data_IF_569510964854
#
_entry.id   IF_569510964854
#
_cell.length_a   1.000
_cell.length_b   1.000
_cell.length_c   1.000
_cell.angle_alpha   90.00
_cell.angle_beta   90.00
_cell.angle_gamma   90.00
#
_symmetry.space_group_name_H-M   'P 1'
#
loop_
_entity.id
_entity.type
_entity.pdbx_description
1 polymer ?
#
# COMPACT_ATOMS: atom_id res chain seq x y z
N UNK A 1 -16.01 -12.62 -9.50
CA UNK A 1 -15.94 -13.81 -8.39
C UNK A 1 -14.42 -13.61 -7.74
N UNK A 2 -12.95 -13.71 -9.07
CA UNK A 2 -11.86 -14.05 -8.54
C UNK A 2 -11.72 -12.38 -8.18
N UNK A 3 -11.96 -11.41 -8.31
CA UNK A 3 -11.67 -10.35 -8.17
C UNK A 3 -12.29 -10.03 -6.62
N UNK A 4 -13.41 -10.09 -6.52
CA UNK A 4 -13.98 -9.74 -5.05
C UNK A 4 -13.43 -10.38 -4.23
N UNK A 5 -13.13 -12.08 -4.27
CA UNK A 5 -12.44 -12.67 -2.88
C UNK A 5 -11.05 -12.15 -2.97
N UNK A 6 -10.23 -12.33 -3.95
CA UNK A 6 -8.63 -11.67 -4.13
C UNK A 6 -8.85 -10.08 -3.45
N UNK A 7 -9.62 -9.16 -3.18
CA UNK A 7 -10.08 -8.33 -2.47
C UNK A 7 -10.55 -8.10 -1.45
N UNK A 8 -10.89 -8.87 -1.13
CA UNK A 8 -11.58 -9.63 0.88
C UNK A 8 -9.98 -10.33 0.86
N UNK A 9 -9.42 -10.95 0.38
CA UNK A 9 -7.86 -11.50 1.10
C UNK A 9 -6.97 -10.13 1.48
N UNK A 10 -6.74 -9.76 -0.04
CA UNK A 10 -6.25 -8.26 0.60
C UNK A 10 -6.55 -7.60 1.45
N UNK A 11 -8.28 -7.01 1.96
CA UNK A 11 -8.53 -6.34 3.23
C UNK A 11 -8.01 -7.23 4.43
N UNK A 12 -8.41 -8.81 4.30
CA UNK A 12 -8.33 -9.16 5.61
C UNK A 12 -6.19 -8.94 6.29
N UNK A 13 -5.79 -8.92 5.20
CA UNK A 13 -4.04 -9.23 4.84
C UNK A 13 -3.97 -7.78 5.92
N UNK A 14 -4.29 -6.96 5.28
CA UNK A 14 -4.33 -5.46 6.06
C UNK A 14 -4.63 -5.29 7.18
N UNK A 15 -5.65 -5.74 7.56
CA UNK A 15 -6.43 -5.31 9.17
C UNK A 15 -5.27 -7.11 9.91
N UNK A 16 -4.44 -7.78 9.10
CA UNK A 16 -3.83 -8.58 10.15
C UNK A 16 -2.76 -8.25 10.44
N UNK A 17 -1.49 -7.41 9.01
CA UNK A 17 -0.25 -6.94 9.17
C UNK A 17 -0.33 -5.46 10.18
N UNK A 18 -1.63 -5.09 9.74
CA UNK A 18 -1.73 -3.91 11.33
C UNK A 18 -1.89 -4.10 12.62
N UNK A 19 -1.75 -5.61 13.25
CA UNK A 19 -1.37 -6.03 14.32
C UNK A 19 -0.17 -6.33 14.59
N UNK A 20 0.77 -6.63 13.42
CA UNK A 20 2.24 -6.96 13.32
C UNK A 20 3.68 -6.26 13.59
N UNK A 21 3.75 -6.30 13.62
CA UNK A 21 5.64 -5.26 13.76
C UNK A 21 6.13 -5.43 11.92
N UNK A 22 5.63 -5.79 11.21
CA UNK A 22 6.08 -6.21 9.89
C UNK A 22 5.70 -4.59 9.79
N UNK A 23 6.81 -3.54 8.70
CA UNK A 23 7.22 -3.06 8.25
C UNK A 23 7.37 -2.64 6.99
N UNK A 24 5.57 -2.84 6.05
CA UNK A 24 5.49 -3.00 4.84
C UNK A 24 4.67 -1.14 4.21
N UNK A 25 5.71 -0.08 4.79
CA UNK A 25 5.23 1.18 4.54
C UNK A 25 3.82 1.47 3.88
N UNK A 26 3.80 0.84 3.05
CA UNK A 26 2.41 1.08 1.86
C UNK A 26 1.54 0.38 1.60
N UNK A 27 1.27 -0.76 2.38
CA UNK A 27 0.64 -2.38 2.50
C UNK A 27 0.88 -2.96 1.28
N UNK A 28 1.99 -2.78 0.56
CA UNK A 28 2.09 -3.20 -1.30
C UNK A 28 1.78 -4.67 -1.44
N UNK A 29 2.51 -5.33 -0.08
CA UNK A 29 2.51 -6.97 0.08
C UNK A 29 1.07 -7.28 0.12
N UNK A 30 0.52 -6.62 1.07
CA UNK A 30 -0.58 -7.19 1.52
C UNK A 30 -1.73 -6.46 0.59
N UNK A 31 -1.36 -5.66 -0.34
CA UNK A 31 -2.29 -5.25 -1.56
C UNK A 31 -2.81 -5.96 -2.69
N UNK A 32 -1.10 -5.95 -3.05
CA UNK A 32 -0.81 -6.71 -4.34
C UNK A 32 -0.29 -7.92 -4.69
N UNK A 33 0.28 -8.54 -3.58
CA UNK A 33 1.21 -9.98 -3.03
C UNK A 33 -0.28 -10.55 -3.14
N UNK A 34 -0.74 -10.73 -1.89
CA UNK A 34 -1.81 -11.54 -1.46
C UNK A 34 -2.90 -11.67 -2.32
N UNK A 35 -3.00 -10.48 -2.92
CA UNK A 35 -4.64 -10.48 -4.19
C UNK A 35 -4.12 -11.22 -5.16
N UNK A 36 -2.77 -10.79 -5.40
CA UNK A 36 -2.58 -11.64 -7.03
C UNK A 36 -1.83 -13.17 -6.21
N UNK A 37 -1.08 -13.10 -5.73
CA UNK A 37 -1.12 -15.12 -5.70
C UNK A 37 -2.48 -15.73 -5.42
N UNK A 38 -3.66 -15.05 -4.82
CA UNK A 38 -4.63 -15.62 -4.37
C UNK A 38 -5.31 -15.65 -6.13
N UNK A 39 -5.42 -14.19 -6.15
CA UNK A 39 -6.09 -14.12 -8.15
C UNK A 39 -5.56 -15.26 -8.87
N UNK A 40 -4.43 -15.57 -8.69
CA UNK A 40 -3.71 -16.91 -9.89
C UNK A 40 -4.43 -18.07 -9.64
N UNK A 41 -3.86 -18.49 -8.20
CA UNK A 41 -4.45 -19.27 -7.87
C UNK A 41 -6.23 -19.47 -8.08
N UNK A 42 -6.61 -18.71 -8.09
CA UNK A 42 -8.58 -18.90 -8.53
C UNK A 42 -8.71 -18.73 -10.30
N UNK A 43 -7.69 -18.31 -11.02
CA UNK A 43 -7.46 -18.16 -12.27
C UNK A 43 -7.00 -19.98 -12.64
N UNK A 44 -6.33 -20.44 -12.28
CA UNK A 44 -6.58 -21.86 -12.14
C UNK A 44 -7.11 -22.87 -11.99
N UNK A 45 -8.42 -22.29 -10.76
CA UNK A 45 -9.95 -23.20 -10.97
C UNK A 45 -10.59 -23.05 -11.42
N UNK A 46 -10.91 -21.75 -12.54
CA UNK A 46 -12.05 -20.61 -12.74
C UNK A 46 -11.84 -20.72 -14.15
N UNK A 47 -10.46 -20.48 -14.96
CA UNK A 47 -10.27 -20.10 -16.05
C UNK A 47 -10.70 -21.23 -16.98
N UNK A 48 -11.47 -20.48 -18.54
CA UNK A 48 -12.50 -21.20 -19.26
C UNK A 48 -12.47 -20.81 -20.76
N UNK A 49 -11.65 -21.79 -21.55
CA UNK A 49 -11.72 -22.00 -22.47
C UNK A 49 -13.16 -20.61 -23.43
N UNK A 50 -13.62 -20.71 -22.84
CA UNK A 50 -15.36 -20.01 -23.51
C UNK A 50 -15.08 -18.16 -23.45
N UNK A 51 -14.45 -18.28 -22.17
CA UNK A 51 -14.19 -16.98 -21.99
C UNK A 51 -12.65 -16.52 -22.70
N UNK A 52 -11.70 -17.10 -23.19
CA UNK A 52 -10.96 -17.09 -23.75
C UNK A 52 -10.28 -18.28 -24.57
N UNK A 53 -10.40 -18.71 -25.45
CA UNK A 53 -10.21 -19.69 -26.49
C UNK A 53 -8.46 -20.05 -26.56
N UNK A 54 -8.08 -18.45 -26.31
CA UNK A 54 -6.31 -18.87 -26.79
C UNK A 54 -5.68 -19.30 -25.15
N UNK A 55 -6.40 -19.58 -24.26
CA UNK A 55 -6.14 -19.81 -22.88
C UNK A 55 -6.09 -21.45 -22.90
N UNK A 56 -6.59 -21.72 -21.63
CA UNK A 56 -6.74 -22.94 -20.73
C UNK A 56 -7.94 -23.13 -20.17
N UNK A 57 -8.12 -23.78 -20.07
CA UNK A 57 -9.79 -24.53 -19.00
C UNK A 57 -8.75 -24.43 -17.80
N UNK A 58 -9.70 -24.70 -16.97
CA UNK A 58 -9.28 -24.64 -15.16
C UNK A 58 -9.69 -25.77 -14.57
N UNK A 59 -9.75 -25.71 -13.32
CA UNK A 59 -10.39 -27.02 -12.47
C UNK A 59 -11.37 -27.35 -12.93
N UNK A 60 -12.29 -26.40 -12.59
CA UNK A 60 -14.04 -26.55 -12.59
C UNK A 60 -14.60 -27.06 -13.88
N UNK A 61 -13.54 -26.47 -15.50
CA UNK A 61 -13.67 -26.67 -16.32
C UNK A 61 -13.04 -27.62 -17.43
N UNK A 62 -12.55 -28.48 -16.41
CA UNK A 62 -12.23 -30.10 -16.33
C UNK A 62 -10.63 -30.42 -16.66
N UNK A 63 -10.24 -29.53 -16.68
CA UNK A 63 -8.22 -29.12 -16.30
C UNK A 63 -7.67 -28.85 -15.31
N UNK A 64 -7.39 -29.60 -14.42
CA UNK A 64 -6.94 -29.43 -12.79
C UNK A 64 -5.75 -29.53 -12.59
N UNK A 65 -4.59 -29.78 -13.74
CA UNK A 65 -3.57 -29.10 -14.32
C UNK A 65 -3.32 -27.63 -14.24
N UNK A 66 -4.16 -27.17 -14.62
CA UNK A 66 -3.64 -25.44 -14.30
C UNK A 66 -3.94 -25.19 -13.34
N UNK A 67 -4.49 -25.64 -11.98
CA UNK A 67 -4.35 -25.25 -10.51
C UNK A 67 -2.70 -25.22 -10.37
N UNK A 68 -2.42 -26.49 -10.91
CA UNK A 68 -0.58 -26.63 -10.44
C UNK A 68 0.20 -25.74 -11.56
N UNK A 69 0.16 -25.74 -12.37
CA UNK A 69 0.72 -25.01 -13.91
C UNK A 69 0.79 -23.68 -12.36
N UNK A 70 -0.22 -22.60 -11.98
CA UNK A 70 -0.36 -21.89 -11.54
C UNK A 70 0.34 -21.57 -9.80
N UNK A 71 0.07 -22.78 -9.48
CA UNK A 71 0.71 -22.84 -8.20
C UNK A 71 2.30 -22.80 -8.50
N UNK A 72 3.07 -23.32 -9.48
CA UNK A 72 4.22 -23.42 -9.95
C UNK A 72 4.83 -21.78 -10.71
N UNK A 73 3.95 -21.13 -11.09
CA UNK A 73 4.16 -19.59 -11.60
C UNK A 73 3.99 -18.78 -10.81
N UNK A 74 2.95 -18.74 -9.67
CA UNK A 74 3.65 -17.97 -8.30
C UNK A 74 4.81 -18.17 -7.87
N UNK A 75 4.85 -19.36 -7.78
CA UNK A 75 6.11 -20.22 -6.64
C UNK A 75 7.69 -19.46 -7.66
N UNK A 76 7.64 -19.35 -8.75
CA UNK A 76 8.50 -18.78 -10.01
C UNK A 76 8.46 -17.26 -9.88
N UNK A 77 7.25 -16.85 -9.42
CA UNK A 77 7.00 -15.27 -9.64
C UNK A 77 7.73 -14.64 -8.39
N UNK A 78 7.44 -15.63 -7.18
CA UNK A 78 7.87 -14.76 -5.57
C UNK A 78 9.27 -14.98 -5.42
N UNK A 79 10.10 -16.71 -6.47
CA UNK A 79 11.52 -16.58 -6.31
C UNK A 79 12.58 -15.46 -6.79
N UNK A 80 11.77 -15.05 -7.96
CA UNK A 80 12.30 -14.24 -9.00
C UNK A 80 11.95 -12.93 -8.25
N UNK A 81 10.63 -12.17 -7.72
CA UNK A 81 10.84 -10.75 -7.23
C UNK A 81 11.28 -10.49 -6.24
N UNK A 82 10.95 -11.82 -5.00
CA UNK A 82 11.41 -11.77 -3.83
C UNK A 82 12.95 -12.06 -3.84
N UNK A 83 13.42 -13.38 -4.38
CA UNK A 83 14.27 -13.27 -3.97
C UNK A 83 15.70 -12.81 -4.83
N UNK A 84 15.23 -12.24 -6.24
CA UNK A 84 16.50 -11.68 -6.74
C UNK A 84 16.17 -10.19 -6.24
N UNK A 85 14.93 -9.42 -5.74
CA UNK A 85 15.23 -8.33 -5.03
C UNK A 85 16.09 -8.23 -3.80
N UNK A 86 15.94 -9.69 -2.81
CA UNK A 86 16.62 -9.52 -1.64
C UNK A 86 18.12 -9.65 -2.16
N UNK A 87 18.33 -10.40 -2.75
CA UNK A 87 20.08 -10.47 -3.03
C UNK A 87 20.31 -9.01 -4.20
N UNK A 88 19.87 -8.33 -4.81
CA UNK A 88 20.14 -6.89 -4.90
C UNK A 88 20.32 -6.26 -3.89
N UNK A 89 19.23 -6.60 -3.04
CA UNK A 89 19.49 -4.88 -1.87
C UNK A 89 20.36 -5.37 -0.67
N UNK A 90 20.98 -7.08 -0.61
CA UNK A 90 22.17 -6.93 0.28
C UNK A 90 23.44 -7.10 -0.94
N UNK A 91 23.28 -6.85 -2.11
CA UNK A 91 24.29 -6.15 -3.12
C UNK A 91 24.78 -4.40 -2.65
N UNK A 92 23.52 -4.22 -2.72
CA UNK A 92 23.50 -2.98 -2.60
C UNK A 92 24.12 -2.51 -1.64
N UNK A 93 23.73 -3.36 -0.15
CA UNK A 93 24.52 -2.64 1.24
C UNK A 93 26.47 -3.09 1.69
N UNK A 94 26.66 -3.62 0.37
CA UNK A 94 28.15 -3.90 0.51
C UNK A 94 28.85 -2.36 -0.37
N UNK A 95 27.95 -1.46 -0.98
CA UNK A 95 27.99 -0.02 -2.30
C UNK A 95 27.60 0.86 -0.97
N UNK A 96 26.44 1.20 -0.88
CA UNK A 96 26.00 2.08 0.10
C UNK A 96 25.41 1.98 1.20
N UNK A 97 24.84 2.61 2.25
CA UNK A 97 23.86 2.22 3.07
C UNK A 97 22.45 2.22 2.38
N UNK A 98 21.45 1.18 2.55
CA UNK A 98 20.00 1.51 1.80
C UNK A 98 19.40 2.12 2.58
N UNK A 99 19.14 2.57 4.04
CA UNK A 99 18.56 2.91 5.18
C UNK A 99 19.21 4.25 5.55
N UNK A 100 18.42 5.19 5.91
CA UNK A 100 19.05 6.33 6.46
C UNK A 100 19.26 5.42 7.80
N UNK A 101 20.52 6.76 8.35
CA UNK A 101 20.41 6.21 10.06
C UNK A 101 18.99 6.94 10.79
N UNK A 102 18.72 6.37 11.95
CA UNK A 102 16.90 6.88 12.65
C UNK A 102 17.30 8.28 12.70
N UNK A 103 18.39 8.79 13.56
CA UNK A 103 18.12 10.45 13.81
C UNK A 103 18.12 11.20 12.41
N UNK A 104 18.28 11.08 11.36
CA UNK A 104 18.10 11.46 9.82
C UNK A 104 16.65 11.40 9.64
N UNK A 105 16.32 9.86 9.54
CA UNK A 105 14.84 10.03 9.68
C UNK A 105 13.59 10.30 10.03
N UNK A 106 14.27 10.74 11.77
CA UNK A 106 13.27 11.12 12.25
C UNK A 106 13.35 12.67 12.39
N UNK A 107 14.22 13.28 11.50
CA UNK A 107 14.30 14.87 10.55
C UNK A 107 13.40 14.68 9.45
N UNK A 108 13.19 13.93 9.06
CA UNK A 108 12.33 13.94 7.51
C UNK A 108 13.49 13.55 6.61
N UNK A 109 12.97 12.99 5.36
CA UNK A 109 14.12 12.20 4.51
C UNK A 109 13.71 13.85 3.45
N UNK A 110 12.81 14.54 3.13
CA UNK A 110 13.04 15.58 2.22
C UNK A 110 13.95 16.69 3.12
N UNK A 111 13.72 16.79 4.59
CA UNK A 111 15.06 17.97 4.66
C UNK A 111 16.59 17.70 4.68
N UNK A 112 16.84 15.93 4.62
CA UNK A 112 18.08 15.28 4.77
C UNK A 112 18.50 15.25 3.58
N UNK A 113 17.71 14.88 3.09
CA UNK A 113 18.31 14.52 1.29
C UNK A 113 17.87 15.83 0.25
N UNK A 114 16.80 16.25 0.50
CA UNK A 114 16.71 17.50 -0.50
C UNK A 114 16.91 18.75 -0.04
N UNK A 115 16.52 19.02 1.09
CA UNK A 115 17.06 20.29 2.14
C UNK A 115 15.87 21.27 1.46
N UNK A 116 14.63 20.09 1.88
CA UNK A 116 13.55 21.43 1.47
C UNK A 116 12.37 20.54 2.12
N UNK A 117 11.80 21.29 3.18
CA UNK A 117 10.40 21.02 3.54
C UNK A 117 9.06 21.08 2.73
N UNK A 118 8.13 19.75 2.64
CA UNK A 118 6.60 19.81 2.04
C UNK A 118 5.86 21.08 2.04
N UNK A 119 6.22 21.66 3.34
CA UNK A 119 4.81 21.84 4.33
C UNK A 119 5.63 23.25 4.70
N UNK A 120 5.75 24.55 4.38
CA UNK A 120 6.09 25.40 5.74
C UNK A 120 5.41 25.77 6.48
N UNK A 121 5.91 25.90 7.98
CA UNK A 121 5.12 26.00 9.21
C UNK A 121 4.33 26.76 9.03
N UNK A 122 3.74 27.69 8.40
CA UNK A 122 2.62 28.83 7.78
C UNK A 122 1.48 27.98 7.46
N UNK A 123 1.42 26.95 6.62
CA UNK A 123 0.36 26.99 5.87
C UNK A 123 -0.72 25.62 6.53
N UNK A 124 -0.26 25.41 7.65
CA UNK A 124 -0.91 24.23 8.57
C UNK A 124 -1.69 25.00 9.93
N UNK A 125 -0.76 25.79 9.99
CA UNK A 125 -0.89 26.98 11.38
C UNK A 125 -1.89 28.11 11.15
N UNK A 126 -2.40 28.54 9.62
CA UNK A 126 -3.12 29.21 9.09
C UNK A 126 -3.96 28.49 8.31
N UNK A 127 -4.23 27.41 8.61
CA UNK A 127 -5.35 26.78 8.28
C UNK A 127 -6.45 26.36 9.82
N UNK A 128 -5.24 26.03 10.16
CA UNK A 128 -5.83 25.58 12.16
C UNK A 128 -5.80 26.96 12.78
N UNK A 129 -5.81 28.19 12.69
CA UNK A 129 -5.83 29.12 13.13
C UNK A 129 -4.75 29.80 14.65
N UNK A 130 -3.59 28.85 14.81
CA UNK A 130 -3.54 28.83 15.59
C UNK A 130 -1.21 28.10 15.70
N UNK A 131 -0.50 29.21 15.87
CA UNK A 131 0.82 28.34 16.58
C UNK A 131 0.80 27.42 16.83
N UNK A 132 0.78 26.23 16.29
CA UNK A 132 1.45 25.02 16.76
C UNK A 132 2.81 24.88 16.64
N UNK A 133 3.71 24.44 17.72
CA UNK A 133 4.93 24.02 17.30
C UNK A 133 5.37 22.72 16.91
N UNK A 134 5.85 22.78 16.03
CA UNK A 134 6.21 21.15 15.71
C UNK A 134 6.67 20.12 17.20
N UNK A 135 5.69 19.39 17.92
CA UNK A 135 5.82 18.16 18.90
C UNK A 135 4.23 18.08 19.30
N UNK A 136 3.59 18.92 19.34
CA UNK A 136 2.49 19.06 20.05
C UNK A 136 0.94 17.65 19.23
N UNK A 137 0.64 17.02 20.07
CA UNK A 137 -0.42 16.35 19.62
C UNK A 137 -1.70 17.04 19.44
N UNK A 138 -1.94 17.17 18.16
CA UNK A 138 -3.20 17.81 17.66
C UNK A 138 -5.22 17.52 18.62
N UNK A 139 -5.07 17.30 19.50
CA UNK A 139 -6.27 17.30 20.11
C UNK A 139 -7.33 18.04 19.87
N UNK A 140 -7.48 17.44 18.77
CA UNK A 140 -9.22 18.23 18.15
C UNK A 140 -10.37 18.07 19.14
N UNK A 141 -10.53 18.79 19.64
CA UNK A 141 -12.18 18.51 20.63
C UNK A 141 -13.34 18.61 19.43
N UNK A 142 -13.93 17.56 20.10
CA UNK A 142 -15.38 17.22 19.16
C UNK A 142 -16.39 18.66 19.15
N UNK A 143 -16.15 19.79 19.71
CA UNK A 143 -17.11 21.24 19.52
C UNK A 143 -16.15 21.67 18.37
N UNK A 144 -14.71 21.72 18.21
CA UNK A 144 -14.20 21.93 17.23
C UNK A 144 -14.43 21.59 15.15
N UNK A 145 -15.43 20.65 15.01
CA UNK A 145 -15.83 20.06 14.08
C UNK A 145 -17.69 20.23 13.92
N UNK A 146 -18.03 21.40 14.67
CA UNK A 146 -18.59 21.95 14.32
C UNK A 146 -19.39 22.24 12.94
N UNK A 147 -20.61 22.23 12.23
CA UNK A 147 -20.36 22.67 10.62
C UNK A 147 -20.67 24.41 10.54
N UNK A 148 -19.75 24.97 10.06
CA UNK A 148 -20.07 26.37 9.80
C UNK A 148 -20.91 27.19 9.92
N UNK A 149 -21.03 28.22 10.15
CA UNK A 149 -22.26 29.06 10.18
C UNK A 149 -21.95 29.42 8.62
N UNK A 150 -23.62 29.06 7.69
CA UNK A 150 -24.25 29.86 6.66
C UNK A 150 -23.79 31.22 6.11
N UNK A 151 -22.51 32.10 6.23
CA UNK A 151 -22.38 33.02 5.34
C UNK A 151 -23.87 33.56 4.76
N UNK A 152 -23.63 34.86 5.78
CA UNK A 152 -24.85 36.06 4.62
C UNK A 152 -24.35 36.51 3.31
N UNK A 153 -25.03 36.29 2.60
CA UNK A 153 -25.01 36.71 1.26
C UNK A 153 -24.66 38.36 1.51
N UNK A 154 -23.96 38.94 1.32
CA UNK A 154 -23.24 40.47 1.30
C UNK A 154 -24.21 41.02 -0.21
N UNK A 155 -25.19 41.69 -0.26
CA UNK A 155 -25.90 42.34 -1.13
C UNK A 155 -25.36 43.60 -1.69
N UNK A 156 -24.18 44.15 -2.34
CA UNK A 156 -24.02 45.43 -2.80
C UNK A 156 -25.22 46.64 -3.04
N UNK A 157 -25.06 47.84 -1.98
CA UNK A 157 -25.63 48.77 -2.82
C UNK A 157 -25.44 49.88 -1.18
#
# INVERSE_FOLDING_TARGET
VIVALAAGASYAAIQWRARTRIDDALDVFACHGVAGILGAMLTGVFATKRVNPAGADGWLAGNPAQLWIQLLAVGATISLSGGVTAVIVVAMRAVMPVRLPIDQEIRGVDLVEHGEEAYHGGDIGELAGRHASLGDSVLLPASDLAPAPSHPQANAA
#
